data_IF_256911695486
#
_entry.id   IF_256911695486
#
_cell.length_a   1.000
_cell.length_b   1.000
_cell.length_c   1.000
_cell.angle_alpha   90.00
_cell.angle_beta   90.00
_cell.angle_gamma   90.00
#
_symmetry.space_group_name_H-M   'P 1'
#
loop_
_entity.id
_entity.type
_entity.pdbx_description
1 polymer ?
#
# COMPACT_ATOMS: atom_id res chain seq x y z
N UNK A 1 2.75 5.01 -1.84
CA UNK A 1 3.21 4.90 -0.58
C UNK A 1 4.65 5.04 -0.49
N UNK A 2 5.23 4.40 -2.02
CA UNK A 2 6.90 5.16 -2.84
C UNK A 2 7.33 6.99 -2.28
N UNK A 3 6.56 7.71 -2.57
CA UNK A 3 6.35 8.95 -2.27
C UNK A 3 6.77 9.15 -0.86
N UNK A 4 5.88 9.54 -0.10
CA UNK A 4 5.83 8.92 1.39
C UNK A 4 7.67 8.05 1.80
N UNK A 5 7.66 7.06 1.71
CA UNK A 5 8.76 6.38 2.06
C UNK A 5 10.23 7.41 1.18
N UNK A 6 10.11 7.88 0.21
CA UNK A 6 11.23 8.40 -0.49
C UNK A 6 11.77 10.12 0.61
N UNK A 7 9.92 10.91 1.16
CA UNK A 7 10.27 11.79 1.62
C UNK A 7 10.89 11.28 3.27
N UNK A 8 10.40 10.24 3.90
CA UNK A 8 11.02 9.70 5.18
C UNK A 8 12.71 9.72 4.98
N UNK A 9 12.87 9.23 3.61
CA UNK A 9 14.32 8.89 3.80
C UNK A 9 14.68 10.38 3.29
N UNK A 10 14.93 11.14 2.72
CA UNK A 10 14.90 12.53 2.89
C UNK A 10 15.19 13.18 4.45
N UNK A 11 14.30 13.13 5.42
CA UNK A 11 14.25 13.62 6.16
C UNK A 11 15.36 12.77 7.44
N UNK A 12 15.63 11.39 7.49
CA UNK A 12 16.46 10.42 8.17
C UNK A 12 17.95 10.72 7.83
N UNK A 13 18.09 10.88 6.70
CA UNK A 13 19.32 11.17 6.03
C UNK A 13 19.62 12.27 6.32
N UNK A 14 19.19 13.19 6.81
CA UNK A 14 19.24 15.06 7.04
C UNK A 14 19.32 16.07 5.39
N UNK A 15 18.77 15.13 4.68
CA UNK A 15 18.76 15.95 2.85
C UNK A 15 17.66 17.18 3.46
N UNK A 16 16.89 16.99 4.48
CA UNK A 16 15.70 17.70 4.70
C UNK A 16 15.09 17.88 5.60
N UNK A 17 14.45 18.73 6.16
CA UNK A 17 13.62 19.11 7.46
C UNK A 17 12.23 19.09 7.40
N UNK A 18 11.80 19.24 6.36
CA UNK A 18 10.40 19.24 6.36
C UNK A 18 10.46 18.74 4.61
N UNK A 19 9.32 17.48 4.47
CA UNK A 19 9.11 17.13 2.89
C UNK A 19 7.40 17.79 2.89
N UNK A 20 7.12 18.03 1.86
CA UNK A 20 5.39 17.60 1.31
C UNK A 20 5.35 16.90 0.31
N UNK A 21 4.42 15.34 0.50
CA UNK A 21 4.55 14.61 -0.44
C UNK A 21 3.06 14.04 -0.19
N UNK A 22 2.93 12.94 -1.31
CA UNK A 22 1.67 12.43 -1.64
C UNK A 22 1.53 12.18 -3.29
N UNK A 23 0.10 11.94 -3.57
CA UNK A 23 -0.23 11.30 -4.51
C UNK A 23 -1.97 11.76 -5.49
N UNK A 24 -2.01 11.68 -6.51
CA UNK A 24 -2.88 11.93 -7.11
C UNK A 24 -3.32 11.61 -8.00
N UNK A 25 -4.26 10.60 -8.33
CA UNK A 25 -4.83 9.82 -9.87
C UNK A 25 -6.19 10.51 -10.42
N UNK A 26 -6.16 10.71 -11.22
CA UNK A 26 -7.95 10.45 -12.03
C UNK A 26 -7.79 9.84 -13.37
N UNK A 27 -7.86 8.79 -13.33
CA UNK A 27 -7.59 7.40 -14.32
C UNK A 27 -9.10 6.90 -14.66
N UNK A 28 -10.08 8.05 -14.27
CA UNK A 28 -11.52 7.62 -14.97
C UNK A 28 -11.67 8.23 -16.17
N UNK A 29 -11.24 7.27 -17.35
CA UNK A 29 -10.99 7.74 -18.90
C UNK A 29 -11.45 6.50 -19.40
N UNK A 30 -11.94 6.64 -20.95
CA UNK A 30 -12.38 5.35 -21.40
C UNK A 30 -11.16 4.81 -21.88
N UNK A 31 -9.87 5.01 -22.61
CA UNK A 31 -8.40 4.68 -22.61
C UNK A 31 -7.98 3.75 -21.08
N UNK A 32 -8.47 3.99 -20.16
CA UNK A 32 -7.97 3.18 -18.58
C UNK A 32 -8.87 2.31 -18.93
N UNK A 33 -10.11 2.40 -18.71
CA UNK A 33 -11.12 2.13 -18.15
C UNK A 33 -10.70 0.59 -19.27
N UNK A 34 -10.92 0.85 -20.93
CA UNK A 34 -10.79 0.09 -21.73
C UNK A 34 -9.03 -1.15 -21.62
N UNK A 35 -8.33 -0.45 -20.88
CA UNK A 35 -6.69 -0.96 -21.21
C UNK A 35 -7.14 -2.29 -19.44
N UNK A 36 -7.69 -1.68 -18.68
CA UNK A 36 -7.95 -2.79 -17.59
C UNK A 36 -9.18 -3.97 -17.81
N UNK A 37 -9.98 -3.65 -18.79
CA UNK A 37 -10.93 -5.21 -19.20
C UNK A 37 -10.30 -5.71 -20.25
N UNK A 38 -9.20 -5.32 -20.72
CA UNK A 38 -8.41 -5.78 -21.92
C UNK A 38 -7.51 -7.41 -21.08
N UNK A 39 -7.40 -6.71 -20.04
CA UNK A 39 -6.63 -7.91 -18.84
C UNK A 39 -7.71 -8.60 -17.99
N UNK A 40 -8.70 -8.08 -17.77
CA UNK A 40 -9.80 -8.53 -16.68
C UNK A 40 -9.57 -8.05 -14.98
N UNK A 41 -8.82 -6.79 -15.03
CA UNK A 41 -8.51 -6.46 -13.82
C UNK A 41 -9.47 -6.24 -13.06
N UNK A 42 -10.37 -5.61 -13.80
CA UNK A 42 -11.37 -5.13 -13.34
C UNK A 42 -12.89 -5.49 -13.36
N UNK A 43 -13.72 -5.54 -11.94
CA UNK A 43 -15.24 -6.06 -11.57
C UNK A 43 -16.00 -5.79 -12.89
N UNK A 44 -16.36 -6.87 -13.51
CA UNK A 44 -17.76 -7.00 -14.69
C UNK A 44 -19.29 -6.54 -13.78
N UNK A 45 -19.35 -6.91 -12.35
CA UNK A 45 -20.38 -6.80 -11.74
C UNK A 45 -20.76 -5.00 -11.92
N UNK A 46 -21.70 -4.46 -12.83
CA UNK A 46 -22.36 -3.16 -13.27
C UNK A 46 -23.96 -3.75 -12.74
N UNK A 47 -24.07 -4.33 -12.74
CA UNK A 47 -25.48 -4.99 -12.09
C UNK A 47 -25.82 -4.62 -10.59
N UNK A 48 -24.85 -4.52 -9.73
CA UNK A 48 -24.69 -4.14 -8.57
C UNK A 48 -23.50 -2.93 -8.07
N UNK A 49 -23.30 -2.27 -8.67
CA UNK A 49 -22.68 -1.13 -8.40
C UNK A 49 -21.91 -0.83 -6.88
N UNK A 50 -23.23 -0.63 -5.88
CA UNK A 50 -22.57 -0.45 -4.75
C UNK A 50 -21.79 -1.49 -4.08
N UNK A 51 -21.93 -2.38 -4.00
CA UNK A 51 -21.40 -3.63 -4.04
C UNK A 51 -20.01 -4.25 -4.52
N UNK A 52 -19.84 -4.09 -5.73
CA UNK A 52 -18.93 -4.35 -6.69
C UNK A 52 -17.24 -4.44 -6.03
N UNK A 53 -17.07 -3.44 -5.00
CA UNK A 53 -15.50 -3.69 -4.57
C UNK A 53 -15.99 -4.46 -3.41
N UNK A 54 -15.06 -5.67 -3.46
CA UNK A 54 -15.15 -6.98 -2.58
C UNK A 54 -14.11 -7.39 -2.07
N UNK A 55 -12.89 -7.16 -1.73
CA UNK A 55 -11.91 -7.56 -1.32
C UNK A 55 -11.70 -8.82 -0.92
N UNK A 56 -11.12 -9.80 -0.50
CA UNK A 56 -10.98 -10.90 0.36
C UNK A 56 -12.48 -11.16 0.10
N UNK A 57 -13.04 -11.37 -0.33
CA UNK A 57 -14.98 -11.94 -0.74
C UNK A 57 -14.61 -13.29 -1.63
N UNK A 58 -15.05 -14.33 -1.19
CA UNK A 58 -15.37 -15.78 -2.00
C UNK A 58 -15.59 -15.20 -3.33
N UNK A 59 -16.41 -14.45 -3.96
CA UNK A 59 -17.32 -14.24 -5.04
C UNK A 59 -16.82 -12.62 -6.01
N UNK A 60 -15.25 -11.92 -5.33
CA UNK A 60 -14.81 -11.30 -5.58
C UNK A 60 -14.19 -11.60 -7.18
N UNK A 61 -14.49 -10.51 -8.20
CA UNK A 61 -14.24 -11.05 -9.66
C UNK A 61 -12.96 -10.04 -10.13
N UNK A 62 -12.80 -8.93 -9.49
CA UNK A 62 -12.05 -7.23 -9.76
C UNK A 62 -11.66 -6.27 -9.05
N UNK A 63 -10.96 -5.48 -9.29
CA UNK A 63 -10.76 -3.88 -8.79
C UNK A 63 -12.02 -2.64 -9.28
N UNK A 64 -12.79 -2.20 -8.57
CA UNK A 64 -13.50 -1.04 -8.98
C UNK A 64 -12.52 0.33 -9.21
N UNK A 65 -12.76 1.22 -10.38
CA UNK A 65 -11.92 2.01 -10.97
C UNK A 65 -11.88 3.33 -9.64
N UNK A 66 -10.98 3.61 -8.96
CA UNK A 66 -11.17 5.31 -8.57
C UNK A 66 -10.30 5.87 -8.90
N UNK A 67 -10.90 7.04 -8.15
CA UNK A 67 -9.59 8.57 -8.51
C UNK A 67 -9.65 9.39 -7.10
N UNK A 68 -8.66 9.84 -6.73
CA UNK A 68 -8.50 11.12 -5.79
C UNK A 68 -7.16 11.23 -5.66
N UNK A 69 -6.80 12.31 -4.26
CA UNK A 69 -5.05 12.52 -3.99
C UNK A 69 -5.47 12.90 -2.65
N UNK A 70 -4.38 12.55 -2.23
CA UNK A 70 -3.69 13.05 -0.51
C UNK A 70 -2.40 13.40 -0.49
N UNK A 71 -2.62 14.31 0.16
CA UNK A 71 -0.72 14.81 0.59
C UNK A 71 -0.79 15.34 2.32
N UNK A 72 0.55 15.01 2.55
CA UNK A 72 1.20 15.15 4.01
C UNK A 72 1.83 16.27 4.06
N UNK A 73 2.30 16.33 4.98
CA UNK A 73 3.23 17.19 5.38
C UNK A 73 4.06 16.43 6.13
N UNK A 74 5.56 15.65 5.75
CA UNK A 74 6.36 15.43 7.33
C UNK A 74 7.35 16.00 7.38
N UNK A 75 7.70 15.48 8.32
CA UNK A 75 9.06 16.56 9.20
C UNK A 75 10.05 15.27 10.03
N UNK A 76 11.05 16.24 10.85
CA UNK A 76 12.12 15.75 11.30
C UNK A 76 11.18 16.15 12.58
N UNK A 77 11.73 14.44 13.68
CA UNK A 77 10.00 14.57 14.46
C UNK A 77 10.73 15.93 16.23
N UNK A 78 12.20 16.20 16.17
CA UNK A 78 12.64 17.00 16.98
C UNK A 78 12.41 18.23 16.29
N UNK A 79 12.23 18.62 15.17
CA UNK A 79 11.71 19.50 14.48
C UNK A 79 10.00 20.60 14.96
N UNK A 80 9.62 19.07 14.57
CA UNK A 80 7.93 19.27 14.95
C UNK A 80 7.90 19.97 16.29
N UNK A 81 8.26 19.14 17.01
CA UNK A 81 8.60 19.36 18.58
C UNK A 81 8.61 20.29 19.08
N UNK A 82 10.16 21.74 18.34
CA UNK A 82 10.48 22.60 18.81
C UNK A 82 9.38 23.79 18.78
N UNK A 83 8.65 23.24 17.30
CA UNK A 83 7.74 24.09 16.70
C UNK A 83 6.20 24.20 17.23
N UNK A 84 6.11 22.88 18.13
CA UNK A 84 5.16 22.74 18.58
C UNK A 84 3.64 22.19 17.61
N UNK A 85 3.83 21.40 16.95
CA UNK A 85 3.45 21.10 15.72
C UNK A 85 2.36 20.06 16.54
N UNK A 86 1.14 19.78 16.06
CA UNK A 86 0.60 18.93 15.90
C UNK A 86 0.87 17.50 15.46
N UNK A 87 1.54 16.53 15.99
CA UNK A 87 2.27 15.21 14.83
C UNK A 87 0.72 14.37 15.64
N UNK A 88 -0.06 13.47 13.68
CA UNK A 88 -1.02 12.57 13.86
C UNK A 88 -0.32 11.24 14.28
N UNK A 89 0.59 11.12 13.09
CA UNK A 89 1.65 9.62 13.52
C UNK A 89 2.86 9.63 13.08
N UNK A 90 3.68 8.69 13.31
CA UNK A 90 4.86 8.74 13.02
C UNK A 90 5.41 7.52 12.49
N UNK A 91 6.13 7.74 10.85
CA UNK A 91 6.59 7.02 10.63
C UNK A 91 7.85 5.97 10.22
N UNK A 92 7.59 5.16 11.11
CA UNK A 92 8.67 4.37 11.63
C UNK A 92 9.86 3.36 10.67
N UNK A 93 9.11 3.06 9.77
CA UNK A 93 9.73 2.31 8.71
C UNK A 93 9.17 2.60 7.87
N UNK A 94 9.92 2.02 6.63
CA UNK A 94 9.19 1.96 5.17
C UNK A 94 10.57 1.57 4.37
N UNK A 95 9.80 0.11 3.36
CA UNK A 95 10.85 -0.92 2.85
C UNK A 95 9.87 -1.21 1.61
N UNK A 96 10.58 -1.20 0.52
CA UNK A 96 9.97 -2.07 -0.79
C UNK A 96 10.79 -2.55 -1.60
N UNK A 97 10.34 -3.67 -2.51
CA UNK A 97 10.96 -4.73 -3.05
C UNK A 97 10.27 -5.17 -4.09
N UNK A 98 10.89 -5.64 -5.21
CA UNK A 98 10.37 -5.76 -6.52
C UNK A 98 10.15 -7.25 -7.10
N UNK A 99 8.96 -7.53 -7.29
CA UNK A 99 8.92 -9.16 -7.53
C UNK A 99 9.94 -9.98 -8.51
N UNK A 100 10.53 -9.28 -9.21
CA UNK A 100 11.11 -9.75 -10.18
C UNK A 100 10.74 -10.95 -11.07
N UNK A 101 9.36 -11.04 -10.87
CA UNK A 101 8.29 -12.36 -11.62
C UNK A 101 8.13 -11.93 -13.30
N UNK A 102 7.10 -11.18 -12.94
CA UNK A 102 6.11 -10.50 -14.26
C UNK A 102 5.66 -9.48 -13.75
N UNK A 103 5.36 -8.77 -14.94
CA UNK A 103 5.00 -7.27 -15.14
C UNK A 103 3.60 -7.15 -14.42
N UNK A 104 2.16 -8.19 -14.48
CA UNK A 104 0.87 -7.71 -14.12
C UNK A 104 0.70 -8.91 -13.06
N UNK A 105 1.46 -9.86 -12.73
CA UNK A 105 1.39 -11.40 -12.24
C UNK A 105 2.15 -11.39 -11.09
N UNK A 106 1.01 -12.35 -10.19
CA UNK A 106 1.72 -12.10 -8.47
C UNK A 106 1.55 -14.06 -8.64
N UNK A 107 2.95 -14.16 -7.62
CA UNK A 107 2.92 -15.43 -7.25
C UNK A 107 2.05 -15.79 -5.78
N UNK A 108 1.54 -16.59 -5.60
CA UNK A 108 0.48 -16.58 -4.19
C UNK A 108 1.20 -16.90 -2.88
N UNK A 109 2.54 -16.80 -3.26
CA UNK A 109 3.82 -17.45 -1.82
C UNK A 109 3.81 -15.62 -1.38
N UNK A 110 3.69 -15.04 -1.86
CA UNK A 110 4.18 -13.47 -0.99
C UNK A 110 5.20 -13.18 -0.79
N UNK A 111 6.56 -13.69 -1.08
CA UNK A 111 7.59 -13.72 -0.66
C UNK A 111 8.46 -12.46 -0.55
N UNK A 112 8.09 -11.51 -1.67
CA UNK A 112 8.89 -10.48 -1.79
C UNK A 112 8.14 -9.25 -0.78
N UNK A 113 6.81 -9.18 -0.87
CA UNK A 113 5.42 -8.49 -0.34
C UNK A 113 6.73 -8.86 1.10
N UNK A 114 6.17 -10.22 1.78
CA UNK A 114 6.77 -10.53 3.30
C UNK A 114 8.12 -9.99 3.26
N UNK A 115 8.89 -9.99 2.27
CA UNK A 115 10.28 -9.38 2.55
C UNK A 115 10.44 -7.82 2.84
N UNK A 116 9.68 -7.20 2.11
CA UNK A 116 9.43 -6.03 2.53
C UNK A 116 8.38 -5.43 3.60
N UNK A 117 8.04 -6.02 4.37
CA UNK A 117 6.95 -6.19 5.51
C UNK A 117 7.99 -6.26 6.66
N UNK A 118 8.67 -7.51 6.57
CA UNK A 118 9.73 -7.72 7.39
C UNK A 118 10.83 -6.72 7.64
N UNK A 119 11.34 -6.09 6.11
CA UNK A 119 12.18 -4.95 6.63
C UNK A 119 11.72 -4.17 6.91
N UNK A 120 10.49 -3.61 6.71
CA UNK A 120 9.53 -2.08 7.26
C UNK A 120 10.03 -2.43 9.00
N UNK A 121 9.46 -3.57 9.36
CA UNK A 121 9.13 -3.77 10.82
C UNK A 121 10.65 -3.56 11.67
N UNK A 122 11.48 -4.58 10.70
CA UNK A 122 12.77 -4.62 10.88
C UNK A 122 13.38 -2.97 11.43
N UNK A 123 13.33 -2.38 10.69
CA UNK A 123 13.27 -0.75 10.55
C UNK A 123 12.47 0.12 11.59
N UNK A 124 11.69 -0.22 11.70
CA UNK A 124 10.76 0.13 12.80
C UNK A 124 11.15 -0.13 14.52
N UNK A 125 11.83 -1.55 14.43
CA UNK A 125 12.36 -1.95 15.65
C UNK A 125 10.65 -2.67 16.23
N UNK A 126 9.92 -2.73 15.71
CA UNK A 126 9.15 -3.55 15.98
C UNK A 126 8.59 -5.80 15.93
N UNK A 127 7.96 -5.91 16.58
CA UNK A 127 7.71 -7.52 16.77
C UNK A 127 6.59 -7.39 15.86
N UNK A 128 5.68 -8.84 15.48
CA UNK A 128 4.87 -8.95 14.48
C UNK A 128 3.65 -9.18 15.73
N UNK A 129 3.65 -9.11 17.08
CA UNK A 129 3.21 -8.72 17.68
C UNK A 129 2.29 -7.82 18.09
N UNK A 130 3.16 -6.35 17.89
CA UNK A 130 2.94 -4.89 17.64
C UNK A 130 2.61 -4.42 16.80
N UNK A 131 1.62 -5.47 16.26
CA UNK A 131 0.73 -5.09 14.70
C UNK A 131 -0.47 -5.17 15.25
N UNK A 132 -1.21 -3.96 15.24
CA UNK A 132 -2.80 -4.23 15.66
C UNK A 132 -3.56 -4.15 14.44
N UNK A 133 -3.02 -3.62 13.50
CA UNK A 133 -3.88 -3.31 12.39
C UNK A 133 -3.01 -2.93 10.80
N UNK A 134 -3.66 -3.96 10.24
CA UNK A 134 -3.20 -4.03 8.46
C UNK A 134 -4.42 -3.18 7.90
N UNK A 135 -3.80 -1.41 7.22
CA UNK A 135 -4.27 -1.66 5.58
C UNK A 135 -3.74 -2.18 4.48
N UNK A 136 -4.15 -3.46 4.04
CA UNK A 136 -4.12 -4.24 3.28
C UNK A 136 -4.18 -3.44 1.57
N UNK A 137 -3.48 -3.61 0.90
CA UNK A 137 -3.52 -3.58 -0.48
C UNK A 137 -4.88 -3.72 -1.27
N UNK A 138 -5.76 -5.24 -0.95
CA UNK A 138 -6.80 -5.60 -1.14
C UNK A 138 -7.55 -4.76 -2.25
N UNK A 139 -7.05 -5.32 -3.48
CA UNK A 139 -7.38 -4.73 -4.65
C UNK A 139 -8.99 -5.86 -5.04
N UNK A 140 -9.44 -6.66 -4.76
CA UNK A 140 -10.54 -7.59 -4.98
C UNK A 140 -9.81 -8.49 -6.40
N UNK A 141 -9.04 -8.49 -6.73
CA UNK A 141 -8.64 -9.81 -8.07
C UNK A 141 -8.34 -11.07 -7.14
N UNK A 142 -8.13 -11.55 -7.63
CA UNK A 142 -8.18 -13.37 -7.31
C UNK A 142 -7.07 -13.53 -6.40
N UNK A 143 -5.46 -13.06 -7.85
CA UNK A 143 -4.05 -13.29 -7.53
C UNK A 143 -3.70 -12.47 -6.24
N UNK A 144 -4.19 -10.95 -6.17
CA UNK A 144 -3.47 -9.89 -5.21
C UNK A 144 -4.20 -10.42 -4.07
N UNK A 145 -5.24 -10.66 -3.81
CA UNK A 145 -5.76 -10.79 -1.90
C UNK A 145 -5.49 -12.05 -1.77
N UNK A 146 -5.07 -13.22 -2.50
CA UNK A 146 -4.39 -14.24 -2.01
C UNK A 146 -2.73 -14.26 -1.53
N UNK A 147 -2.27 -13.37 -2.60
CA UNK A 147 -0.40 -13.11 -2.74
C UNK A 147 -0.57 -12.47 -1.25
N UNK A 148 -1.20 -11.44 -1.17
CA UNK A 148 -1.02 -10.56 -0.22
C UNK A 148 -1.08 -11.09 1.33
N UNK A 149 -2.59 -12.22 1.51
CA UNK A 149 -2.61 -12.39 2.48
C UNK A 149 -1.57 -13.63 3.14
N UNK A 150 -1.05 -14.38 1.61
CA UNK A 150 0.31 -15.24 1.99
C UNK A 150 1.38 -14.66 3.01
N UNK A 151 1.82 -13.29 1.81
CA UNK A 151 2.97 -12.48 2.39
C UNK A 151 2.37 -11.97 4.02
N UNK A 152 1.12 -11.52 4.68
CA UNK A 152 0.91 -11.12 5.39
C UNK A 152 1.10 -12.40 6.76
N UNK A 153 0.23 -13.37 6.69
CA UNK A 153 0.51 -14.40 7.20
C UNK A 153 1.83 -14.64 7.00
N UNK A 154 3.09 -14.64 6.42
CA UNK A 154 4.38 -15.24 6.42
C UNK A 154 4.75 -14.64 7.50
N UNK A 155 5.24 -12.84 7.37
CA UNK A 155 5.31 -11.93 8.21
C UNK A 155 4.82 -11.81 9.70
N UNK A 156 3.79 -11.89 9.90
CA UNK A 156 2.99 -11.64 11.26
C UNK A 156 2.83 -13.39 11.82
N UNK A 157 3.05 -14.23 11.11
CA UNK A 157 3.18 -15.70 12.01
C UNK A 157 1.03 -15.98 12.03
N UNK A 158 0.59 -16.87 12.85
CA UNK A 158 -0.20 -17.56 13.11
C UNK A 158 -1.36 -16.35 14.02
N UNK A 159 -1.79 -14.83 13.91
CA UNK A 159 -2.79 -14.37 14.00
C UNK A 159 -3.86 -14.30 13.47
#
# INVERSE_FOLDING_TARGET
>A
IDAIGTAYRLITSGAADVVITGAADSPISPISVACFDAIKATTARNDDPEHASRPFDRERDGFVIGEGAATLVLEDLAHARRRGAYVYCEVTGYATRSNAYHMTGLRPDGIEMSAAIDAAMTQAQLNPEDIHYVNAHGSGTLQNDRHETAAVKRSLGHH
#
